data_IF_795918962560
#
_entry.id   IF_795918962560
#
_cell.length_a   1.000
_cell.length_b   1.000
_cell.length_c   1.000
_cell.angle_alpha   90.00
_cell.angle_beta   90.00
_cell.angle_gamma   90.00
#
_symmetry.space_group_name_H-M   'P 1'
#
loop_
_entity.id
_entity.type
_entity.pdbx_description
1 polymer ?
#
# COMPACT_ATOMS: atom_id res chain seq x y z
N UNK A 1 -20.85 -4.97 31.25
CA UNK A 1 -21.03 -4.00 29.71
C UNK A 1 -19.54 -3.35 29.50
N UNK A 2 -18.43 -3.92 28.95
CA UNK A 2 -17.08 -3.56 28.63
C UNK A 2 -17.89 -2.66 27.22
N UNK A 3 -17.73 -1.82 26.66
CA UNK A 3 -17.44 -1.62 25.69
C UNK A 3 -16.54 -2.29 24.53
N UNK A 4 -16.84 -2.91 23.55
CA UNK A 4 -15.78 -3.56 22.57
C UNK A 4 -14.89 -2.10 22.17
N UNK A 5 -13.46 -2.18 22.18
CA UNK A 5 -13.04 -1.60 20.84
C UNK A 5 -12.84 -1.55 19.77
N UNK A 6 -13.60 -0.87 18.73
CA UNK A 6 -13.60 -1.58 17.44
C UNK A 6 -12.36 -0.47 16.85
N UNK A 7 -11.87 0.53 17.12
CA UNK A 7 -10.81 1.46 16.16
C UNK A 7 -9.35 1.02 16.31
N UNK A 8 -8.84 -0.14 16.26
CA UNK A 8 -7.65 -0.66 16.57
C UNK A 8 -7.26 -1.75 15.75
N UNK A 9 -7.76 -2.40 14.40
CA UNK A 9 -7.81 -3.32 13.41
C UNK A 9 -7.43 -3.15 12.24
N UNK A 10 -7.35 -1.64 12.19
CA UNK A 10 -7.77 -0.99 10.59
C UNK A 10 -6.35 -0.87 9.82
N UNK A 11 -5.16 -1.26 9.90
CA UNK A 11 -3.76 -0.79 9.50
C UNK A 11 -3.09 -1.96 9.55
N UNK A 12 -3.85 -3.37 10.03
CA UNK A 12 -2.75 -4.37 10.12
C UNK A 12 -3.29 -5.04 9.40
N UNK A 13 -4.14 -5.16 8.25
CA UNK A 13 -5.05 -6.24 6.86
C UNK A 13 -4.09 -5.51 6.15
N UNK A 14 -4.10 -4.54 5.81
CA UNK A 14 -3.16 -3.64 4.64
C UNK A 14 -1.76 -3.93 4.83
N UNK A 15 -1.37 -5.12 5.30
CA UNK A 15 0.30 -5.04 6.38
C UNK A 15 0.75 -6.45 6.45
N UNK A 16 0.04 -7.51 5.94
CA UNK A 16 0.03 -9.15 6.52
C UNK A 16 0.30 -9.70 5.00
N UNK A 17 1.14 -9.69 4.35
CA UNK A 17 1.47 -10.61 3.29
C UNK A 17 3.11 -11.20 3.80
N UNK A 18 3.74 -11.07 4.39
CA UNK A 18 5.18 -11.78 4.60
C UNK A 18 5.28 -12.80 5.49
N UNK A 19 5.36 -14.49 5.33
CA UNK A 19 5.54 -15.20 6.23
C UNK A 19 6.44 -16.24 5.89
N UNK A 20 7.35 -16.01 6.26
CA UNK A 20 8.47 -17.17 6.13
C UNK A 20 9.43 -17.13 7.39
N UNK A 21 8.91 -18.41 7.92
CA UNK A 21 9.18 -18.61 9.47
C UNK A 21 10.47 -19.44 8.96
N UNK A 22 11.78 -19.60 10.97
CA UNK A 22 12.00 -20.36 10.81
C UNK A 22 12.24 -20.69 12.39
N UNK A 23 12.03 -21.90 13.02
CA UNK A 23 12.04 -22.29 14.16
C UNK A 23 13.45 -22.13 14.60
N UNK A 24 13.85 -21.84 16.13
CA UNK A 24 15.22 -21.67 16.54
C UNK A 24 15.60 -23.27 17.13
N UNK A 25 16.84 -23.72 17.16
CA UNK A 25 16.98 -25.06 18.15
C UNK A 25 18.78 -25.04 17.86
N UNK A 26 19.10 -24.95 19.25
CA UNK A 26 20.84 -24.60 19.54
C UNK A 26 21.41 -25.95 20.12
N UNK A 27 22.25 -26.29 19.32
CA UNK A 27 23.55 -26.75 20.47
C UNK A 27 24.98 -26.91 19.75
N UNK A 28 25.89 -26.34 20.40
CA UNK A 28 27.34 -26.25 19.82
C UNK A 28 28.36 -27.39 19.59
N UNK A 29 29.27 -27.34 18.80
CA UNK A 29 30.28 -27.67 18.98
C UNK A 29 31.75 -27.53 17.61
N UNK A 30 32.42 -26.57 17.47
CA UNK A 30 33.88 -26.61 17.68
C UNK A 30 34.13 -26.91 15.79
N UNK A 31 33.91 -26.17 14.59
CA UNK A 31 34.83 -26.16 13.56
C UNK A 31 34.90 -24.67 13.04
N UNK A 32 35.59 -23.59 13.78
CA UNK A 32 35.41 -22.14 13.60
C UNK A 32 37.05 -21.86 12.96
N UNK A 33 36.64 -20.95 11.87
CA UNK A 33 37.79 -20.61 11.15
C UNK A 33 37.20 -20.92 9.59
N UNK A 34 36.73 -21.74 9.45
CA UNK A 34 36.24 -22.27 7.33
C UNK A 34 35.24 -22.24 7.29
N UNK A 35 34.41 -22.11 7.90
CA UNK A 35 32.99 -22.33 7.79
C UNK A 35 32.41 -20.92 7.79
N UNK A 36 32.83 -20.03 8.73
CA UNK A 36 32.60 -18.82 8.71
C UNK A 36 32.61 -17.55 7.32
N UNK A 37 33.66 -18.22 6.38
CA UNK A 37 33.98 -17.50 4.96
C UNK A 37 32.92 -18.04 3.90
N UNK A 38 32.82 -19.26 3.72
CA UNK A 38 31.49 -19.90 3.27
C UNK A 38 30.21 -19.29 3.88
N UNK A 39 29.61 -19.34 4.77
CA UNK A 39 28.20 -18.97 5.70
C UNK A 39 28.05 -17.06 5.20
N UNK A 40 29.65 -16.46 5.46
CA UNK A 40 29.16 -15.64 5.06
C UNK A 40 28.87 -14.98 4.19
N UNK A 41 29.68 -15.56 3.44
CA UNK A 41 29.37 -15.69 1.68
C UNK A 41 28.05 -15.77 1.10
N UNK A 42 27.48 -16.89 1.95
CA UNK A 42 26.12 -17.20 1.06
C UNK A 42 24.93 -16.63 1.75
N UNK A 43 25.45 -15.88 3.14
CA UNK A 43 24.38 -15.10 3.84
C UNK A 43 24.36 -13.60 3.28
N UNK A 44 25.26 -12.98 2.67
CA UNK A 44 26.18 -12.10 1.80
C UNK A 44 25.15 -12.09 0.31
N UNK A 45 25.64 -13.26 -0.46
CA UNK A 45 25.17 -13.80 -1.56
C UNK A 45 23.77 -13.68 -1.62
N UNK A 46 23.08 -14.72 -0.45
CA UNK A 46 21.42 -14.41 -0.31
C UNK A 46 20.78 -12.98 -0.46
N UNK A 47 21.24 -12.59 0.58
CA UNK A 47 20.88 -10.98 1.28
C UNK A 47 21.07 -10.30 0.06
N UNK A 48 22.10 -10.39 -0.81
CA UNK A 48 22.18 -9.57 -2.37
C UNK A 48 21.91 -9.96 -3.26
N UNK A 49 21.11 -11.12 -3.34
CA UNK A 49 20.15 -11.83 -4.22
C UNK A 49 18.86 -11.54 -3.71
N UNK A 50 18.43 -11.20 -2.46
CA UNK A 50 16.88 -11.04 -2.34
C UNK A 50 17.11 -9.34 -2.11
N UNK A 51 17.80 -8.71 -2.13
CA UNK A 51 18.03 -7.37 -2.23
C UNK A 51 18.24 -6.93 -3.88
N UNK A 52 18.43 -7.51 -4.99
CA UNK A 52 18.67 -7.78 -6.23
C UNK A 52 17.46 -8.14 -6.96
N UNK A 53 16.45 -9.12 -5.87
CA UNK A 53 14.95 -9.39 -6.26
C UNK A 53 14.13 -8.20 -6.02
N UNK A 54 14.19 -7.46 -5.10
CA UNK A 54 13.16 -6.58 -4.49
C UNK A 54 13.47 -5.48 -5.11
N UNK A 55 14.86 -4.94 -5.30
CA UNK A 55 15.35 -3.95 -6.62
C UNK A 55 14.16 -3.71 -7.36
N UNK A 56 14.08 -5.12 -8.10
CA UNK A 56 13.42 -5.24 -8.96
C UNK A 56 11.59 -4.76 -9.45
N UNK A 57 11.69 -4.24 -8.62
CA UNK A 57 10.11 -4.32 -8.21
C UNK A 57 9.09 -3.08 -9.20
N UNK A 58 9.82 -2.10 -9.66
CA UNK A 58 9.10 -1.47 -10.64
C UNK A 58 8.71 -1.80 -11.91
N UNK A 59 9.73 -2.70 -12.10
CA UNK A 59 9.35 -3.69 -13.10
C UNK A 59 7.93 -4.88 -13.29
N UNK A 60 7.78 -4.63 -11.99
CA UNK A 60 6.43 -5.77 -11.90
C UNK A 60 5.19 -4.55 -11.49
N UNK A 61 5.35 -3.34 -11.78
CA UNK A 61 4.10 -2.68 -12.12
C UNK A 61 4.23 -1.48 -12.96
N UNK A 62 4.48 -2.18 -14.04
CA UNK A 62 4.46 -1.38 -15.14
C UNK A 62 3.19 -1.09 -15.88
N UNK A 63 2.60 0.40 -16.21
CA UNK A 63 1.91 1.11 -16.69
C UNK A 63 1.11 2.36 -16.33
N UNK A 64 -0.07 2.46 -16.40
CA UNK A 64 -0.73 3.17 -15.60
C UNK A 64 -1.84 3.10 -14.68
N UNK A 65 -2.11 3.79 -14.00
CA UNK A 65 -3.04 3.90 -12.32
C UNK A 65 -3.86 4.70 -12.45
N UNK A 66 -4.95 4.41 -11.85
CA UNK A 66 -5.73 5.85 -11.28
C UNK A 66 -6.59 5.44 -9.30
N UNK A 67 -7.36 6.30 -9.46
CA UNK A 67 -7.50 5.61 -7.60
C UNK A 67 -8.27 4.68 -7.73
N UNK A 68 -8.15 3.86 -6.88
CA UNK A 68 -8.89 2.71 -6.44
C UNK A 68 -10.52 2.94 -6.03
N UNK A 69 -10.21 3.48 -4.99
CA UNK A 69 -11.23 3.33 -4.43
C UNK A 69 -12.53 4.26 -5.28
N UNK A 70 -12.70 5.59 -6.06
CA UNK A 70 -13.67 5.67 -6.75
C UNK A 70 -14.02 5.15 -7.70
N UNK A 71 -13.45 4.12 -8.29
CA UNK A 71 -13.59 3.21 -8.96
C UNK A 71 -14.40 2.17 -8.63
N UNK A 72 -13.85 1.36 -7.49
CA UNK A 72 -14.47 0.46 -6.69
C UNK A 72 -16.30 0.71 -6.06
N UNK A 73 -16.41 2.32 -5.91
CA UNK A 73 -16.94 2.50 -5.45
C UNK A 73 -18.28 3.19 -6.15
N UNK A 74 -18.25 2.17 -7.82
CA UNK A 74 -19.23 3.05 -8.97
C UNK A 74 -20.25 1.82 -8.46
N UNK A 75 -21.53 2.27 -8.69
CA UNK A 75 -23.01 1.77 -8.72
C UNK A 75 -23.13 0.30 -9.36
N UNK A 76 -21.88 0.61 -10.83
CA UNK A 76 -22.23 -0.93 -11.53
C UNK A 76 -21.57 -2.07 -10.57
N UNK A 77 -20.90 -1.77 -9.72
CA UNK A 77 -20.28 -2.89 -8.75
C UNK A 77 -20.80 -2.98 -7.48
N UNK A 78 -21.80 -2.66 -7.49
CA UNK A 78 -22.52 -2.58 -6.16
C UNK A 78 -23.28 -4.07 -5.93
N UNK A 79 -23.57 -4.66 -6.73
CA UNK A 79 -24.28 -5.80 -6.44
C UNK A 79 -23.07 -7.03 -6.36
N UNK A 80 -21.80 -6.82 -6.86
CA UNK A 80 -20.76 -7.40 -5.78
C UNK A 80 -19.99 -7.33 -4.69
N UNK A 81 -20.38 -6.25 -4.52
CA UNK A 81 -19.91 -5.84 -2.97
C UNK A 81 -20.78 -6.33 -1.96
N UNK A 82 -21.99 -6.40 -1.97
CA UNK A 82 -23.24 -6.90 -1.42
C UNK A 82 -22.99 -8.37 -1.20
N UNK A 83 -22.68 -8.92 -2.60
CA UNK A 83 -22.23 -10.23 -2.56
C UNK A 83 -21.48 -10.98 -1.96
N UNK A 84 -20.07 -10.12 -1.47
CA UNK A 84 -18.87 -10.64 -0.89
C UNK A 84 -19.03 -10.32 0.26
N UNK A 85 -19.79 -9.03 0.76
CA UNK A 85 -20.00 -8.73 2.09
C UNK A 85 -20.77 -9.26 2.61
N UNK A 86 -22.09 -9.43 2.04
CA UNK A 86 -23.37 -10.84 2.82
C UNK A 86 -22.61 -11.57 3.06
N UNK A 87 -21.88 -12.66 1.99
CA UNK A 87 -21.38 -13.59 2.24
C UNK A 87 -20.20 -13.43 3.45
N UNK A 88 -19.94 -12.97 4.31
CA UNK A 88 -19.21 -12.75 5.50
C UNK A 88 -19.83 -12.32 6.79
N UNK A 89 -20.71 -11.40 6.52
CA UNK A 89 -21.35 -10.58 7.83
C UNK A 89 -22.90 -11.35 7.57
N UNK A 90 -23.37 -11.67 7.00
CA UNK A 90 -25.15 -11.42 6.28
C UNK A 90 -25.77 -10.59 5.32
N UNK A 91 -26.65 -11.44 4.79
CA UNK A 91 -27.30 -9.83 3.17
C UNK A 91 -27.86 -8.65 4.44
N UNK A 92 -28.41 -9.18 5.60
CA UNK A 92 -28.97 -7.74 6.57
C UNK A 92 -28.01 -6.88 6.87
N UNK A 93 -27.18 -7.21 6.81
CA UNK A 93 -25.80 -6.34 6.90
C UNK A 93 -24.68 -6.05 6.25
N UNK A 94 -24.94 -6.62 4.61
CA UNK A 94 -24.18 -6.44 3.73
C UNK A 94 -24.01 -4.73 3.01
N UNK A 95 -25.14 -3.99 3.05
CA UNK A 95 -25.04 -2.81 2.73
C UNK A 95 -24.31 -1.40 3.52
N UNK A 96 -24.74 -2.13 5.10
CA UNK A 96 -23.85 -1.05 6.09
C UNK A 96 -22.77 -1.35 6.03
N UNK A 97 -22.06 -2.52 6.11
CA UNK A 97 -20.85 -2.82 6.09
C UNK A 97 -20.02 -2.45 4.97
N UNK A 98 -20.37 -2.89 3.71
CA UNK A 98 -19.98 -1.98 2.25
C UNK A 98 -20.29 -0.30 2.82
N UNK A 99 -20.62 0.16 3.03
CA UNK A 99 -20.62 2.00 3.09
C UNK A 99 -19.67 2.13 3.98
N UNK A 100 -19.57 1.10 5.26
CA UNK A 100 -18.36 1.55 6.17
C UNK A 100 -16.93 1.30 5.61
N UNK A 101 -16.54 0.04 5.21
CA UNK A 101 -15.70 -0.09 4.30
C UNK A 101 -14.94 0.75 2.94
N UNK A 102 -15.68 1.08 2.22
CA UNK A 102 -15.82 2.59 1.06
C UNK A 102 -15.46 3.74 2.03
N UNK A 103 -16.12 3.58 3.09
CA UNK A 103 -15.98 5.10 3.85
C UNK A 103 -14.94 5.48 4.14
N UNK A 104 -14.59 4.14 4.80
CA UNK A 104 -12.71 3.74 5.81
C UNK A 104 -11.68 4.57 4.50
N UNK A 105 -11.65 4.26 3.41
CA UNK A 105 -10.71 4.83 2.30
C UNK A 105 -10.98 5.64 1.80
N UNK A 106 -11.84 6.48 1.71
CA UNK A 106 -12.57 8.00 1.07
C UNK A 106 -12.61 9.05 1.59
N UNK A 107 -11.59 9.13 2.83
CA UNK A 107 -11.05 10.08 3.54
C UNK A 107 -10.99 11.29 2.51
N UNK A 108 -11.64 12.90 2.92
CA UNK A 108 -11.18 14.07 2.22
C UNK A 108 -10.41 14.61 2.78
N UNK A 109 -9.95 14.21 4.08
CA UNK A 109 -9.00 15.23 4.80
C UNK A 109 -7.92 13.96 5.70
N UNK A 110 -6.34 14.49 5.66
CA UNK A 110 -5.10 14.32 6.19
C UNK A 110 -4.35 15.14 6.96
N UNK A 111 -3.31 14.58 7.35
CA UNK A 111 -2.31 15.87 7.87
C UNK A 111 -2.95 16.11 9.26
N UNK A 112 -2.56 17.74 9.38
CA UNK A 112 -2.87 17.71 10.48
C UNK A 112 -4.28 17.73 10.72
N UNK A 113 -5.19 18.21 9.98
CA UNK A 113 -7.12 18.47 9.80
C UNK A 113 -7.24 16.87 10.32
N UNK A 114 -6.90 15.96 9.51
CA UNK A 114 -7.45 14.39 10.23
C UNK A 114 -6.67 14.15 11.77
N UNK A 115 -5.88 14.49 11.65
CA UNK A 115 -5.30 14.33 13.51
C UNK A 115 -6.44 15.22 14.51
N UNK A 116 -6.94 16.49 14.07
CA UNK A 116 -7.60 16.72 15.08
C UNK A 116 -9.00 16.61 14.98
N UNK A 117 -9.50 16.13 13.93
CA UNK A 117 -10.67 15.88 13.39
C UNK A 117 -11.13 14.42 13.93
N UNK A 118 -9.88 13.17 13.88
CA UNK A 118 -9.91 11.85 14.66
C UNK A 118 -9.88 11.77 16.38
N UNK A 119 -9.63 12.86 16.59
CA UNK A 119 -8.48 13.30 18.32
C UNK A 119 -10.18 13.64 18.76
N UNK A 120 -11.08 14.62 18.17
CA UNK A 120 -12.71 14.90 18.37
C UNK A 120 -13.49 13.76 18.17
N UNK A 121 -13.21 12.81 17.64
CA UNK A 121 -14.57 11.33 17.27
C UNK A 121 -13.78 10.57 16.78
N UNK A 122 -12.86 9.76 17.25
CA UNK A 122 -12.20 8.35 16.88
C UNK A 122 -13.03 7.57 16.26
N UNK A 123 -14.13 7.41 16.39
CA UNK A 123 -15.16 6.84 15.92
C UNK A 123 -15.56 6.91 14.07
N UNK A 124 -14.90 8.67 13.43
CA UNK A 124 -14.83 8.50 12.41
C UNK A 124 -13.67 8.54 11.76
N UNK A 125 -12.46 7.82 11.97
CA UNK A 125 -11.24 7.68 11.34
C UNK A 125 -11.41 6.71 10.48
N UNK A 126 -10.96 7.07 9.53
CA UNK A 126 -10.92 7.44 8.34
C UNK A 126 -9.53 7.35 7.06
N UNK A 127 -9.13 7.01 5.94
CA UNK A 127 -7.84 7.11 5.38
C UNK A 127 -8.16 8.04 4.15
N UNK A 128 -7.57 8.78 3.64
CA UNK A 128 -7.71 9.54 1.99
C UNK A 128 -6.70 8.36 1.49
N UNK A 129 -7.36 7.91 1.09
CA UNK A 129 -6.51 6.64 -0.33
C UNK A 129 -6.22 7.39 -1.21
N UNK A 130 -6.59 9.19 -1.70
CA UNK A 130 -6.48 9.07 -3.30
C UNK A 130 -5.32 10.16 -3.36
N UNK A 131 -4.77 10.35 -5.07
CA UNK A 131 -3.41 10.88 -5.15
C UNK A 131 -3.65 12.55 -4.60
N UNK A 132 -2.68 12.76 -4.06
CA UNK A 132 -1.93 14.44 -3.89
C UNK A 132 -1.41 14.69 -4.65
N UNK A 133 -1.01 15.89 -5.24
CA UNK A 133 -0.50 17.18 -5.70
C UNK A 133 -1.01 16.98 -7.17
N UNK A 134 -1.96 17.13 -7.56
CA UNK A 134 -3.52 17.41 -8.53
C UNK A 134 -2.88 16.47 -9.50
N UNK A 135 -2.05 15.27 -9.39
CA UNK A 135 -1.95 13.95 -10.32
C UNK A 135 -3.77 13.24 -10.36
N UNK A 136 -3.86 12.69 -11.23
CA UNK A 136 -5.20 12.37 -11.83
C UNK A 136 -4.92 10.56 -12.17
N UNK A 137 -3.88 10.17 -12.94
CA UNK A 137 -3.19 9.30 -13.53
C UNK A 137 -1.72 8.80 -13.12
N UNK A 138 -0.93 8.17 -12.42
CA UNK A 138 0.44 7.90 -12.01
C UNK A 138 0.55 6.88 -13.59
N UNK A 139 2.13 7.02 -13.98
CA UNK A 139 2.30 6.00 -15.46
C UNK A 139 3.97 5.71 -14.80
N UNK A 140 4.07 4.61 -14.88
CA UNK A 140 5.27 3.34 -14.63
C UNK A 140 6.37 2.86 -15.07
N UNK A 141 7.12 3.63 -16.09
CA UNK A 141 7.82 3.52 -17.55
C UNK A 141 9.51 3.13 -17.17
N UNK A 142 9.69 1.75 -16.80
CA UNK A 142 11.13 1.50 -16.38
C UNK A 142 11.25 1.56 -14.88
N UNK A 143 12.07 2.80 -14.75
CA UNK A 143 12.56 3.20 -13.83
C UNK A 143 11.93 4.72 -13.18
N UNK A 144 11.13 4.97 -14.30
CA UNK A 144 10.54 6.39 -14.44
C UNK A 144 9.24 6.30 -14.00
N UNK A 145 8.97 6.90 -13.58
CA UNK A 145 7.28 7.42 -12.52
C UNK A 145 6.85 9.31 -12.96
N UNK A 146 5.87 8.48 -13.32
CA UNK A 146 5.34 10.43 -13.70
C UNK A 146 3.61 10.25 -13.51
N UNK A 147 3.63 11.11 -13.54
CA UNK A 147 2.23 11.71 -13.31
C UNK A 147 1.32 12.83 -14.07
N UNK A 148 0.39 12.98 -14.58
CA UNK A 148 -0.66 14.01 -15.37
C UNK A 148 -1.88 14.30 -14.45
N UNK A 149 -2.47 15.18 -14.81
CA UNK A 149 -3.59 15.98 -13.94
C UNK A 149 -4.69 15.56 -15.16
N UNK A 150 -5.92 15.61 -14.82
CA UNK A 150 -7.31 15.37 -15.55
C UNK A 150 -7.55 15.95 -16.96
N UNK A 151 -6.31 16.86 -17.46
CA UNK A 151 -5.98 17.16 -18.68
C UNK A 151 -4.95 16.61 -19.73
N UNK A 152 -4.69 15.74 -19.03
CA UNK A 152 -3.25 15.03 -19.15
C UNK A 152 -2.13 15.68 -19.64
N UNK A 153 -1.63 16.63 -18.80
CA UNK A 153 -1.04 17.62 -18.57
C UNK A 153 -0.01 17.25 -17.77
N UNK A 154 1.69 16.87 -17.49
CA UNK A 154 2.75 16.59 -17.09
C UNK A 154 2.88 17.53 -15.84
N UNK A 155 1.80 16.68 -14.62
CA UNK A 155 2.67 17.29 -13.18
C UNK A 155 3.75 17.20 -12.75
N UNK A 156 4.57 15.58 -12.79
CA UNK A 156 5.81 15.64 -12.68
C UNK A 156 6.28 14.23 -13.35
N UNK A 157 7.44 14.23 -13.48
CA UNK A 157 8.35 12.60 -14.40
C UNK A 157 9.82 12.77 -13.65
N UNK A 158 10.32 11.47 -13.00
CA UNK A 158 11.54 11.62 -12.46
C UNK A 158 11.47 10.06 -12.52
N UNK A 159 13.12 9.57 -12.64
CA UNK A 159 14.19 8.49 -12.47
C UNK A 159 14.28 8.27 -11.16
N UNK A 160 13.44 6.99 -10.78
CA UNK A 160 14.09 7.01 -9.47
C UNK A 160 15.53 5.81 -8.72
N UNK A 161 15.61 5.47 -7.98
CA UNK A 161 17.03 4.53 -7.66
C UNK A 161 16.05 3.36 -6.41
N UNK A 162 16.04 2.37 -6.57
CA UNK A 162 15.89 1.61 -5.25
C UNK A 162 17.03 2.13 -4.08
N UNK A 163 16.30 2.33 -3.08
CA UNK A 163 17.08 2.65 -2.00
C UNK A 163 17.22 1.49 -0.76
N UNK A 164 16.00 0.95 -0.24
CA UNK A 164 15.74 -0.40 0.60
C UNK A 164 14.59 -0.70 0.45
N UNK A 165 14.37 -1.94 1.08
CA UNK A 165 13.31 -2.70 1.80
C UNK A 165 13.20 -2.42 3.17
N UNK A 166 11.86 -1.16 3.49
CA UNK A 166 12.22 -0.78 5.18
C UNK A 166 11.31 -2.41 5.84
N UNK A 167 11.18 -1.72 7.51
CA UNK A 167 10.50 -3.09 8.12
C UNK A 167 9.57 -3.47 7.92
N UNK A 168 8.53 -2.43 7.49
CA UNK A 168 7.31 -3.58 7.35
C UNK A 168 7.12 -3.68 5.57
N UNK A 169 8.29 -3.99 4.77
CA UNK A 169 8.37 -4.95 3.64
C UNK A 169 8.18 -3.33 2.35
N UNK A 170 7.83 -2.17 2.70
CA UNK A 170 7.43 -1.56 1.51
C UNK A 170 9.27 -1.19 0.84
N UNK A 171 9.00 -1.17 -0.26
CA UNK A 171 9.85 -0.89 -1.35
C UNK A 171 9.84 0.67 -1.02
N UNK A 172 11.73 1.01 -1.05
CA UNK A 172 11.22 2.84 -1.16
C UNK A 172 12.55 3.07 -2.16
N UNK A 173 12.14 4.04 -2.63
CA UNK A 173 12.34 4.48 -3.87
C UNK A 173 12.94 6.10 -3.79
N UNK A 174 14.51 6.51 -4.46
CA UNK A 174 14.61 7.77 -4.57
C UNK A 174 14.30 8.38 -5.68
N UNK A 175 13.92 9.93 -6.09
CA UNK A 175 14.50 10.42 -7.34
C UNK A 175 15.71 10.52 -7.33
N UNK A 176 16.38 10.58 -8.78
CA UNK A 176 17.52 10.96 -8.79
C UNK A 176 17.66 12.43 -9.23
N UNK A 177 16.63 13.24 -9.26
CA UNK A 177 16.05 14.74 -9.30
C UNK A 177 16.19 15.50 -7.47
N UNK A 178 17.28 16.09 -7.93
CA UNK A 178 17.22 16.98 -6.53
C UNK A 178 15.89 18.09 -5.88
N UNK A 179 15.00 18.46 -7.25
CA UNK A 179 14.42 18.88 -6.70
C UNK A 179 12.81 18.87 -7.05
N UNK A 180 12.55 17.16 -6.65
CA UNK A 180 11.51 16.18 -7.09
C UNK A 180 10.64 16.82 -6.41
N UNK A 181 10.82 17.39 -4.94
CA UNK A 181 9.66 18.15 -4.03
C UNK A 181 8.70 16.98 -3.08
N UNK A 182 7.85 17.02 -3.33
CA UNK A 182 6.67 15.85 -2.81
C UNK A 182 6.73 14.33 -3.61
N UNK A 183 7.38 14.38 -4.53
CA UNK A 183 7.55 13.26 -5.08
C UNK A 183 8.97 12.57 -5.28
N UNK A 184 9.95 13.48 -3.97
CA UNK A 184 11.64 12.59 -3.87
C UNK A 184 11.27 11.41 -3.45
N UNK A 185 10.46 10.72 -2.91
CA UNK A 185 10.96 9.41 -2.52
C UNK A 185 9.46 8.55 -2.75
N UNK A 186 9.29 7.69 -2.92
CA UNK A 186 8.08 6.45 -2.78
C UNK A 186 8.16 5.39 -2.02
N UNK A 187 7.48 4.83 -1.34
CA UNK A 187 7.38 3.67 -0.61
C UNK A 187 6.29 2.36 -1.49
N UNK A 188 6.49 1.83 -1.84
CA UNK A 188 5.40 1.17 -2.76
C UNK A 188 5.15 -0.20 -1.46
N UNK A 189 3.80 -0.77 -1.16
CA UNK A 189 3.37 -1.87 -0.89
C UNK A 189 4.15 -3.35 -1.72
N UNK A 190 4.22 -4.54 -1.57
CA UNK A 190 4.57 -5.28 -2.23
C UNK A 190 3.26 -5.97 -2.84
N UNK A 191 2.04 -5.17 -3.58
CA UNK A 191 1.29 -5.19 -4.26
C UNK A 191 1.03 -5.11 -5.55
N UNK A 192 0.53 -6.03 -6.23
CA UNK A 192 0.61 -6.11 -7.85
C UNK A 192 -0.77 -6.39 -8.37
N UNK A 193 -1.10 -5.97 -9.34
CA UNK A 193 -2.26 -6.30 -10.28
C UNK A 193 -2.15 -7.57 -10.51
N UNK A 194 -0.98 -8.71 -10.39
CA UNK A 194 -0.70 -10.09 -10.88
C UNK A 194 -1.44 -10.89 -9.21
N UNK A 195 -0.98 -10.42 -8.24
CA UNK A 195 -1.79 -10.88 -7.27
C UNK A 195 -2.38 -10.47 -6.46
N UNK A 196 -2.67 -8.59 -5.98
CA UNK A 196 -3.52 -8.66 -5.10
C UNK A 196 -4.59 -6.91 -6.13
N UNK A 197 -4.03 -7.23 -7.58
CA UNK A 197 -5.05 -6.39 -8.48
C UNK A 197 -5.17 -5.13 -8.19
N UNK A 198 -4.66 -4.57 -6.92
CA UNK A 198 -4.51 -3.16 -7.16
C UNK A 198 -2.70 -2.80 -6.11
N UNK A 199 -2.48 -1.56 -6.54
CA UNK A 199 -1.25 -1.18 -5.80
C UNK A 199 -1.60 -0.22 -4.37
N UNK A 200 -0.59 -0.49 -3.65
CA UNK A 200 -0.67 0.30 -2.02
C UNK A 200 0.79 1.14 -2.47
N UNK A 201 0.40 2.41 -2.23
CA UNK A 201 1.91 3.38 -1.98
C UNK A 201 1.65 4.90 -1.33
N UNK A 202 2.78 5.26 -0.78
CA UNK A 202 2.88 6.14 -0.33
C UNK A 202 4.16 7.10 -1.06
N UNK A 203 3.99 8.81 -0.90
CA UNK A 203 5.30 9.32 -1.80
C UNK A 203 5.35 10.63 -0.37
N UNK A 204 6.52 11.26 -0.74
CA UNK A 204 6.83 12.62 0.20
C UNK A 204 8.08 12.66 -0.19
N UNK A 205 8.19 14.11 0.18
CA UNK A 205 9.70 15.18 0.28
C UNK A 205 10.34 14.37 1.16
N UNK A 206 10.01 13.90 2.35
CA UNK A 206 11.32 13.50 3.82
C UNK A 206 11.15 12.11 3.80
N UNK A 207 11.63 11.29 4.44
CA UNK A 207 11.56 9.79 4.35
C UNK A 207 10.96 9.72 5.43
N UNK A 208 10.93 10.49 6.59
CA UNK A 208 10.54 10.14 7.99
C UNK A 208 8.83 10.14 7.42
N UNK A 209 8.33 11.31 6.41
CA UNK A 209 6.79 11.11 6.67
C UNK A 209 6.18 9.87 6.04
N UNK A 210 7.08 9.27 5.26
CA UNK A 210 6.52 7.56 4.52
C UNK A 210 5.95 6.26 5.72
N UNK A 211 6.88 6.73 6.55
CA UNK A 211 7.21 5.66 7.95
C UNK A 211 5.92 6.10 8.82
N UNK A 212 5.01 7.48 8.85
CA UNK A 212 4.52 8.25 9.82
C UNK A 212 2.93 8.30 9.34
N UNK A 213 2.31 7.24 9.55
CA UNK A 213 0.77 7.20 9.57
C UNK A 213 -0.18 7.72 10.19
N UNK A 214 -0.10 7.91 11.15
CA UNK A 214 -1.01 8.78 12.40
C UNK A 214 -0.68 10.13 13.24
N UNK A 215 0.68 10.66 12.37
CA UNK A 215 1.24 11.87 12.86
C UNK A 215 1.91 12.32 11.40
N UNK A 216 2.31 13.91 11.87
CA UNK A 216 2.83 14.69 10.85
C UNK A 216 1.92 15.05 9.25
N UNK A 217 2.68 15.50 8.35
CA UNK A 217 1.89 16.30 7.40
C UNK A 217 0.89 15.14 6.40
N UNK A 218 1.44 13.71 6.18
CA UNK A 218 0.70 12.33 5.91
C UNK A 218 0.43 11.92 6.75
N UNK A 219 -0.30 12.14 7.46
CA UNK A 219 -0.99 11.31 8.59
C UNK A 219 -2.18 11.12 8.18
N UNK A 220 -2.76 10.00 8.16
CA UNK A 220 -3.98 9.21 7.52
C UNK A 220 -4.23 9.30 6.01
N UNK A 221 -2.96 9.71 5.37
CA UNK A 221 -3.05 9.35 3.54
C UNK A 221 -2.49 8.20 3.13
N UNK A 222 -2.99 7.55 2.53
CA UNK A 222 -2.02 6.12 1.80
C UNK A 222 -2.70 5.36 0.81
N UNK A 223 -2.02 5.67 -0.65
CA UNK A 223 -2.33 5.53 -1.96
C UNK A 223 -3.33 4.52 -2.18
N UNK A 224 -4.48 4.16 -2.60
CA UNK A 224 -4.88 2.79 -3.14
C UNK A 224 -5.03 2.86 -4.91
N UNK A 225 -4.50 2.40 -5.96
CA UNK A 225 -4.28 2.35 -6.90
C UNK A 225 -4.82 1.30 -7.70
N UNK A 226 -5.47 1.24 -9.26
CA UNK A 226 -5.83 0.56 -9.88
C UNK A 226 -5.30 0.32 -11.57
N UNK A 227 -4.58 -0.75 -11.90
CA UNK A 227 -4.88 -0.25 -13.24
C UNK A 227 -5.63 0.21 -13.81
N UNK A 228 -5.21 1.51 -14.83
CA UNK A 228 -6.09 2.75 -15.80
C UNK A 228 -7.19 1.47 -16.82
N UNK A 229 -6.49 0.36 -17.02
CA UNK A 229 -7.23 -0.41 -17.88
C UNK A 229 -7.36 -1.82 -17.31
N UNK A 230 -7.49 -2.07 -16.37
CA UNK A 230 -8.71 -3.42 -15.41
C UNK A 230 -9.70 -3.88 -16.47
N UNK A 231 -10.31 -4.39 -16.06
CA UNK A 231 -11.15 -5.05 -16.41
C UNK A 231 -12.04 -5.40 -15.24
N UNK A 232 -13.18 -6.29 -15.79
CA UNK A 232 -14.04 -6.56 -14.93
C UNK A 232 -13.77 -7.53 -13.76
N UNK A 233 -12.74 -8.68 -14.41
CA UNK A 233 -12.18 -9.68 -12.87
C UNK A 233 -11.77 -8.89 -11.95
N UNK A 234 -10.91 -8.19 -12.63
CA UNK A 234 -9.90 -7.39 -12.05
C UNK A 234 -10.36 -6.82 -11.09
N UNK A 235 -11.74 -5.34 -11.38
CA UNK A 235 -12.50 -5.82 -10.21
C UNK A 235 -12.99 -6.35 -9.42
N UNK A 236 -13.90 -7.53 -9.98
CA UNK A 236 -14.51 -8.50 -9.01
C UNK A 236 -13.78 -9.26 -7.89
N UNK A 237 -11.99 -9.52 -8.02
CA UNK A 237 -11.17 -9.87 -7.20
C UNK A 237 -10.86 -8.95 -6.34
N UNK A 238 -10.75 -7.78 -6.72
CA UNK A 238 -10.01 -6.69 -5.84
C UNK A 238 -11.26 -6.52 -4.81
N UNK A 239 -12.45 -6.57 -4.94
CA UNK A 239 -13.69 -6.50 -4.15
C UNK A 239 -13.75 -7.44 -3.13
N UNK A 240 -13.17 -8.68 -3.82
CA UNK A 240 -13.61 -9.90 -2.70
C UNK A 240 -12.49 -10.05 -2.08
N UNK A 241 -11.20 -10.03 -2.33
CA UNK A 241 -9.93 -9.72 -2.16
C UNK A 241 -10.08 -8.51 -0.42
N UNK A 242 -10.70 -7.18 -0.48
CA UNK A 242 -10.80 -6.07 0.19
C UNK A 242 -11.43 -6.81 1.42
N UNK A 243 -13.00 -7.25 0.64
CA UNK A 243 -13.97 -8.11 1.54
C UNK A 243 -13.29 -8.89 2.31
N UNK A 244 -13.00 -9.39 2.10
CA UNK A 244 -11.67 -10.70 3.35
C UNK A 244 -11.04 -10.25 3.99
N UNK A 245 -10.44 -9.64 3.69
CA UNK A 245 -9.09 -8.92 4.50
C UNK A 245 -9.65 -8.19 5.55
N UNK A 246 -10.74 -7.23 5.12
CA UNK A 246 -11.40 -6.38 6.70
C UNK A 246 -12.08 -7.25 7.17
N UNK A 247 -12.81 -8.28 6.75
CA UNK A 247 -13.90 -8.63 7.62
C UNK A 247 -13.72 -10.27 7.90
N UNK A 248 -13.12 -11.32 7.79
CA UNK A 248 -12.64 -12.11 8.24
C UNK A 248 -11.48 -12.09 9.56
#
# INVERSE_FOLDING_TARGET
MKKKNLAYLLCSAMMLTATAGFTAGAEETETEAVLEAESVQETEEAQETEAAQDADFLSKIQGSYIELFPEMAKEEYRDIWLEETGAIVGEDKAEETTDMLLGMCMAEIYGQEAIDAYAEDPDSMAFDCYFLGGVSEFIVDGDTISGVDEEGNEVFSHTYDYLETDENGFYLYQSEDADSGQFTYFAFAPDTMDETWHLEFRYAEDLSDLASWYEGAYAYWNVGAIAADYDAEDMEDVIHLFATENLE
#
